data_IF_207069104542
#
_entry.id   IF_207069104542
#
_cell.length_a   1.000
_cell.length_b   1.000
_cell.length_c   1.000
_cell.angle_alpha   90.00
_cell.angle_beta   90.00
_cell.angle_gamma   90.00
#
_symmetry.space_group_name_H-M   'P 1'
#
loop_
_entity.id
_entity.type
_entity.pdbx_description
1 polymer ?
#
# COMPACT_ATOMS: atom_id res chain seq x y z
N UNK A 1 13.08 57.01 -63.81
CA UNK A 1 14.68 57.48 -63.25
C UNK A 1 15.28 55.97 -62.69
N UNK A 2 15.93 55.73 -63.60
CA UNK A 2 16.94 54.76 -63.25
C UNK A 2 18.29 55.40 -62.13
N UNK A 3 18.97 54.94 -61.39
CA UNK A 3 19.81 54.01 -61.71
C UNK A 3 20.43 53.19 -60.85
N UNK A 4 21.62 51.99 -61.70
CA UNK A 4 22.65 51.01 -61.30
C UNK A 4 22.26 50.27 -60.01
N UNK A 5 23.05 48.80 -60.02
CA UNK A 5 23.85 48.12 -60.96
C UNK A 5 24.10 46.58 -59.85
N UNK A 6 24.64 45.64 -60.20
CA UNK A 6 24.78 45.37 -61.48
C UNK A 6 25.21 43.37 -61.11
N UNK A 7 24.57 42.80 -62.61
CA UNK A 7 25.45 41.39 -63.30
C UNK A 7 26.22 40.93 -62.50
N UNK A 8 26.09 39.10 -62.43
CA UNK A 8 25.86 38.33 -63.68
C UNK A 8 27.31 37.93 -63.98
N UNK A 9 27.81 36.40 -64.74
CA UNK A 9 28.10 35.17 -63.93
C UNK A 9 29.25 34.52 -64.49
N UNK A 10 29.90 33.59 -63.92
CA UNK A 10 30.89 32.90 -64.30
C UNK A 10 30.26 30.96 -64.10
N UNK A 11 30.21 30.72 -65.08
CA UNK A 11 30.16 29.05 -65.37
C UNK A 11 31.40 28.66 -65.36
N UNK A 12 31.46 27.43 -65.73
CA UNK A 12 32.84 26.21 -65.20
C UNK A 12 33.17 25.40 -64.57
N UNK A 13 33.20 23.78 -64.30
CA UNK A 13 32.79 23.22 -65.21
C UNK A 13 34.26 22.24 -64.53
N UNK A 14 34.10 21.24 -64.66
CA UNK A 14 35.31 19.79 -64.56
C UNK A 14 36.39 19.75 -63.42
N UNK A 15 36.78 18.66 -63.09
CA UNK A 15 36.53 17.24 -63.36
C UNK A 15 36.66 16.09 -62.30
N UNK A 16 36.56 15.11 -62.48
CA UNK A 16 36.99 13.63 -61.88
C UNK A 16 38.00 13.26 -61.52
N UNK A 17 37.91 12.64 -60.29
CA UNK A 17 39.21 11.28 -59.86
C UNK A 17 39.93 11.87 -58.33
N UNK A 18 39.35 11.00 -57.50
CA UNK A 18 39.51 9.74 -56.92
C UNK A 18 39.17 9.47 -55.79
N UNK A 19 38.45 8.04 -55.91
CA UNK A 19 38.28 7.10 -55.06
C UNK A 19 39.43 6.62 -54.98
N UNK A 20 39.94 6.42 -53.68
CA UNK A 20 41.19 5.95 -52.94
C UNK A 20 40.60 6.26 -51.38
N UNK A 21 40.26 4.97 -51.41
CA UNK A 21 40.51 3.48 -49.65
C UNK A 21 40.83 4.27 -48.38
N UNK A 22 40.22 4.82 -47.79
CA UNK A 22 40.44 5.06 -46.64
C UNK A 22 40.19 3.60 -46.02
N UNK A 23 40.78 2.54 -46.21
CA UNK A 23 40.37 0.69 -45.68
C UNK A 23 42.42 0.64 -45.14
N UNK A 24 42.77 0.35 -44.57
CA UNK A 24 43.73 0.62 -43.59
C UNK A 24 44.80 1.73 -42.95
N UNK A 25 44.05 2.01 -42.07
CA UNK A 25 44.37 2.48 -41.04
C UNK A 25 43.88 2.74 -39.76
N UNK A 26 42.90 2.14 -39.58
CA UNK A 26 42.82 1.79 -38.15
C UNK A 26 42.91 -0.14 -37.77
N UNK A 27 43.33 -0.06 -36.67
CA UNK A 27 43.66 -1.94 -36.55
C UNK A 27 42.45 -1.98 -36.39
N UNK A 28 42.32 -3.41 -36.05
CA UNK A 28 41.20 -4.03 -36.09
C UNK A 28 41.11 -4.02 -34.07
N UNK A 29 40.32 -2.77 -33.42
CA UNK A 29 39.87 -2.85 -32.25
C UNK A 29 38.92 -3.52 -32.82
N UNK A 30 39.10 -5.05 -32.10
CA UNK A 30 38.32 -5.83 -31.93
C UNK A 30 37.22 -4.84 -31.13
N UNK A 31 35.69 -4.37 -31.70
CA UNK A 31 34.72 -4.61 -30.72
C UNK A 31 34.46 -5.34 -29.73
N UNK A 32 34.95 -5.16 -28.71
CA UNK A 32 34.71 -5.98 -27.21
C UNK A 32 32.92 -6.68 -27.74
N UNK A 33 33.09 -7.35 -27.48
CA UNK A 33 31.45 -8.15 -27.77
C UNK A 33 30.64 -7.35 -26.83
N UNK A 34 29.71 -6.53 -27.64
CA UNK A 34 28.40 -6.17 -27.20
C UNK A 34 28.23 -7.02 -26.17
N UNK A 35 28.18 -6.77 -24.92
CA UNK A 35 28.18 -7.79 -24.02
C UNK A 35 26.46 -7.65 -23.91
N UNK A 36 26.30 -8.86 -23.73
CA UNK A 36 24.94 -9.40 -23.95
C UNK A 36 23.96 -9.18 -22.63
N UNK A 37 23.91 -7.55 -22.92
CA UNK A 37 22.88 -7.33 -21.80
C UNK A 37 21.95 -8.52 -21.07
N UNK A 38 21.91 -8.84 -20.01
CA UNK A 38 21.63 -10.10 -19.01
C UNK A 38 19.89 -9.70 -19.16
N UNK A 39 19.52 -10.70 -19.55
CA UNK A 39 17.53 -10.42 -19.85
C UNK A 39 17.17 -10.33 -18.60
N UNK A 40 16.28 -9.43 -18.52
CA UNK A 40 15.62 -9.07 -16.96
C UNK A 40 15.62 -10.65 -16.58
N UNK A 41 14.58 -11.55 -17.14
CA UNK A 41 13.87 -12.24 -16.75
C UNK A 41 14.75 -13.73 -16.03
N UNK A 42 16.09 -13.57 -17.22
CA UNK A 42 16.83 -14.39 -16.38
C UNK A 42 17.75 -13.99 -15.13
N UNK A 43 17.66 -12.51 -14.78
CA UNK A 43 18.65 -12.22 -13.84
C UNK A 43 17.43 -12.53 -12.58
N UNK A 44 16.09 -11.98 -12.82
CA UNK A 44 15.04 -12.23 -11.88
C UNK A 44 14.76 -13.68 -11.32
N UNK A 45 15.62 -14.86 -12.14
CA UNK A 45 15.16 -16.29 -11.61
C UNK A 45 15.98 -16.33 -10.78
N UNK A 46 17.30 -16.04 -10.97
CA UNK A 46 18.45 -16.24 -9.91
C UNK A 46 18.28 -15.29 -9.23
N UNK A 47 17.68 -14.10 -9.17
CA UNK A 47 17.39 -13.75 -7.86
C UNK A 47 16.89 -14.60 -6.60
N UNK A 48 15.17 -15.00 -7.63
CA UNK A 48 14.26 -16.10 -6.91
C UNK A 48 15.15 -17.38 -6.30
N UNK A 49 16.05 -17.98 -7.11
CA UNK A 49 17.06 -18.86 -6.50
C UNK A 49 18.05 -18.60 -5.06
N UNK A 50 18.64 -17.04 -5.44
CA UNK A 50 19.17 -16.91 -4.47
C UNK A 50 18.32 -16.65 -3.19
N UNK A 51 17.71 -15.95 -3.19
CA UNK A 51 16.70 -15.63 -1.73
C UNK A 51 16.47 -17.18 -1.45
N UNK A 52 15.86 -17.90 -2.08
CA UNK A 52 15.16 -19.43 -1.28
C UNK A 52 16.53 -20.08 -1.32
N UNK A 53 17.98 -20.13 -1.46
CA UNK A 53 18.97 -20.35 -1.04
C UNK A 53 19.31 -19.73 0.45
N UNK A 54 19.05 -18.52 0.69
CA UNK A 54 19.65 -17.67 1.74
C UNK A 54 20.90 -16.72 1.48
N UNK A 55 21.17 -17.00 -0.35
CA UNK A 55 22.30 -16.56 -0.66
C UNK A 55 22.71 -14.79 -0.66
N UNK A 56 22.61 -14.04 0.18
CA UNK A 56 23.01 -12.60 0.45
C UNK A 56 24.23 -12.33 -0.76
N UNK A 57 25.37 -12.87 -0.80
CA UNK A 57 26.07 -12.84 -1.78
C UNK A 57 26.17 -13.04 -3.08
N UNK A 58 25.05 -13.56 -3.76
CA UNK A 58 25.39 -13.85 -4.56
C UNK A 58 23.91 -12.72 -5.42
N UNK A 59 22.81 -12.72 -4.37
CA UNK A 59 22.07 -11.44 -4.90
C UNK A 59 22.57 -10.27 -4.72
N UNK A 60 24.16 -10.10 -4.11
CA UNK A 60 24.38 -8.52 -4.16
C UNK A 60 25.00 -8.45 -5.46
N UNK A 61 25.65 -9.57 -6.30
CA UNK A 61 26.48 -9.55 -7.41
C UNK A 61 25.55 -9.67 -8.52
N UNK A 62 23.84 -9.96 -8.21
CA UNK A 62 23.51 -9.81 -9.01
C UNK A 62 22.33 -8.46 -9.47
N UNK A 63 22.44 -7.46 -8.04
CA UNK A 63 22.10 -6.43 -7.94
C UNK A 63 23.21 -5.07 -8.45
N UNK A 64 24.47 -5.49 -8.55
CA UNK A 64 25.36 -4.88 -8.89
C UNK A 64 25.53 -4.91 -10.66
N UNK A 65 25.50 -6.14 -11.19
CA UNK A 65 25.20 -6.48 -12.35
C UNK A 65 24.45 -5.35 -13.05
N UNK A 66 22.95 -5.93 -12.49
CA UNK A 66 22.05 -4.58 -12.79
C UNK A 66 22.24 -3.14 -12.95
N UNK A 67 22.49 -2.80 -11.99
CA UNK A 67 23.12 -1.50 -11.55
C UNK A 67 24.08 -1.16 -12.50
N UNK A 68 25.13 -1.67 -12.78
CA UNK A 68 26.21 -1.67 -13.65
C UNK A 68 25.97 -1.39 -15.62
N UNK A 69 24.58 -1.75 -15.80
CA UNK A 69 24.06 -2.03 -17.03
C UNK A 69 23.56 -0.34 -17.15
N UNK A 70 24.49 0.33 -17.61
CA UNK A 70 23.76 1.56 -18.61
C UNK A 70 23.03 1.20 -19.82
N UNK A 71 22.04 2.00 -19.82
CA UNK A 71 21.75 1.66 -21.68
C UNK A 71 22.69 2.76 -22.11
N UNK A 72 23.54 2.56 -23.66
CA UNK A 72 23.74 3.01 -24.49
C UNK A 72 23.53 4.04 -25.07
N UNK A 73 22.26 4.35 -25.11
CA UNK A 73 21.30 5.77 -25.20
C UNK A 73 20.18 6.13 -24.73
N UNK A 74 19.44 6.73 -25.15
CA UNK A 74 18.14 7.18 -24.34
C UNK A 74 17.22 5.78 -24.04
N UNK A 75 16.90 5.26 -22.81
CA UNK A 75 16.14 4.51 -21.68
C UNK A 75 14.89 4.33 -22.57
N UNK A 76 14.26 3.59 -23.31
CA UNK A 76 12.89 2.92 -23.42
C UNK A 76 11.93 3.14 -21.94
N UNK A 77 11.24 3.80 -21.81
CA UNK A 77 10.37 3.52 -20.04
C UNK A 77 10.30 1.88 -20.00
N UNK A 78 10.01 1.34 -20.83
CA UNK A 78 10.22 -0.44 -20.55
C UNK A 78 11.16 -0.84 -20.25
N UNK A 79 12.42 -0.37 -20.41
CA UNK A 79 13.59 -0.89 -20.72
C UNK A 79 13.79 -0.48 -19.21
N UNK A 80 13.80 0.91 -18.49
CA UNK A 80 13.58 1.21 -17.11
C UNK A 80 12.62 0.51 -16.34
N UNK A 81 11.40 0.16 -16.67
CA UNK A 81 10.35 -0.58 -15.49
C UNK A 81 10.98 -1.89 -15.76
N UNK A 82 11.24 -2.46 -16.49
CA UNK A 82 12.09 -4.19 -16.64
C UNK A 82 13.21 -4.15 -15.74
N UNK A 83 13.90 -3.05 -15.65
CA UNK A 83 15.55 -3.06 -14.37
C UNK A 83 14.87 -2.74 -13.07
N UNK A 84 14.11 -1.97 -13.03
CA UNK A 84 13.53 -1.83 -11.70
C UNK A 84 12.85 -2.84 -11.34
N UNK A 85 11.67 -3.58 -11.82
CA UNK A 85 11.10 -4.53 -11.62
C UNK A 85 12.39 -5.96 -11.34
N UNK A 86 13.18 -5.91 -11.78
CA UNK A 86 14.45 -6.74 -11.77
C UNK A 86 14.96 -7.11 -10.59
N UNK A 87 15.09 -4.97 -9.86
CA UNK A 87 15.96 -5.23 -9.06
C UNK A 87 15.04 -5.40 -7.83
N UNK A 88 13.43 -5.04 -7.64
CA UNK A 88 12.45 -5.38 -6.84
C UNK A 88 12.56 -7.10 -6.48
N UNK A 89 12.25 -7.83 -7.46
CA UNK A 89 12.63 -9.33 -7.44
C UNK A 89 13.89 -9.64 -6.50
N UNK A 90 15.38 -9.00 -6.70
CA UNK A 90 16.39 -8.95 -6.14
C UNK A 90 16.33 -8.35 -4.75
N UNK A 91 15.37 -7.78 -3.94
CA UNK A 91 15.46 -7.55 -2.67
C UNK A 91 16.13 -6.25 -2.48
N UNK A 92 16.30 -5.29 -3.90
CA UNK A 92 17.12 -4.04 -3.99
C UNK A 92 15.85 -2.56 -4.14
N UNK A 93 15.17 -2.65 -3.43
CA UNK A 93 14.14 -1.57 -3.24
C UNK A 93 14.83 -0.03 -3.37
N UNK A 94 15.87 0.28 -3.00
CA UNK A 94 16.09 1.54 -3.45
C UNK A 94 17.20 1.66 -4.91
N UNK A 95 17.78 0.73 -5.22
CA UNK A 95 18.22 0.52 -6.09
C UNK A 95 17.10 0.94 -7.20
N UNK A 96 16.04 0.08 -7.52
CA UNK A 96 15.05 0.27 -8.14
C UNK A 96 14.47 1.72 -8.30
N UNK A 97 14.18 2.40 -6.73
CA UNK A 97 14.12 3.99 -6.82
C UNK A 97 15.21 4.86 -7.88
N UNK A 98 16.10 4.50 -7.63
CA UNK A 98 16.87 4.97 -8.15
C UNK A 98 17.37 5.05 -10.01
N UNK A 99 17.33 3.89 -10.33
CA UNK A 99 16.91 3.37 -11.83
C UNK A 99 15.61 4.04 -12.35
N UNK A 100 15.08 4.20 -11.48
CA UNK A 100 13.13 5.02 -11.80
C UNK A 100 13.35 6.32 -11.78
N UNK A 101 14.16 7.23 -11.39
CA UNK A 101 14.36 8.58 -11.01
C UNK A 101 15.11 9.49 -12.10
N UNK A 102 15.30 8.24 -13.15
CA UNK A 102 16.71 8.91 -14.20
C UNK A 102 15.28 9.40 -15.32
N UNK A 103 13.76 8.50 -15.50
CA UNK A 103 12.72 8.78 -16.36
C UNK A 103 11.73 9.40 -15.71
N UNK A 104 11.18 10.17 -16.31
CA UNK A 104 9.76 10.32 -16.03
C UNK A 104 8.66 10.48 -17.47
N UNK A 105 8.01 9.44 -17.34
CA UNK A 105 7.38 9.35 -18.42
C UNK A 105 6.41 10.15 -18.55
N UNK A 106 5.44 11.11 -19.69
CA UNK A 106 4.88 12.06 -20.13
C UNK A 106 3.44 11.19 -19.34
N UNK A 107 2.33 12.03 -19.20
CA UNK A 107 1.06 11.50 -18.42
C UNK A 107 0.47 10.10 -19.60
N UNK A 108 -0.01 9.50 -19.33
CA UNK A 108 -0.25 8.29 -20.00
C UNK A 108 -0.28 6.65 -19.18
N UNK A 109 -0.30 5.76 -20.08
CA UNK A 109 -0.43 4.32 -19.53
C UNK A 109 0.78 3.92 -18.83
N UNK A 110 1.90 4.55 -19.73
CA UNK A 110 3.69 4.18 -18.90
C UNK A 110 3.64 4.85 -17.53
N UNK A 111 3.12 6.39 -17.50
CA UNK A 111 3.06 7.01 -16.37
C UNK A 111 2.32 6.46 -15.20
N UNK A 112 1.82 5.56 -15.24
CA UNK A 112 0.35 4.94 -14.34
C UNK A 112 1.36 3.62 -13.98
N UNK A 113 2.39 3.20 -15.41
CA UNK A 113 2.93 1.63 -14.63
C UNK A 113 4.30 2.53 -13.94
N UNK A 114 5.07 3.49 -14.68
CA UNK A 114 5.74 4.14 -13.67
C UNK A 114 5.92 4.34 -11.79
N UNK A 115 4.39 5.02 -12.11
CA UNK A 115 4.10 5.46 -10.84
C UNK A 115 3.92 4.28 -9.59
N UNK A 116 2.98 2.84 -10.06
CA UNK A 116 2.71 1.90 -9.70
C UNK A 116 4.21 1.03 -9.16
N UNK A 117 5.14 1.55 -10.35
CA UNK A 117 6.43 0.00 -9.32
C UNK A 117 7.31 1.43 -8.76
N UNK A 118 7.25 2.87 -9.01
CA UNK A 118 7.26 4.06 -7.72
C UNK A 118 7.19 3.28 -6.30
N UNK A 119 5.96 3.11 -6.13
CA UNK A 119 5.04 3.11 -5.30
C UNK A 119 5.55 1.59 -4.84
N UNK A 120 5.21 0.83 -5.23
CA UNK A 120 5.86 -0.50 -5.09
C UNK A 120 7.15 -0.79 -4.36
N UNK A 121 7.96 -0.53 -4.97
CA UNK A 121 9.74 0.30 -4.57
C UNK A 121 9.64 0.56 -3.41
N UNK A 122 9.11 2.31 -3.10
CA UNK A 122 9.03 3.00 -1.53
C UNK A 122 8.18 1.93 -0.76
N UNK A 123 7.32 1.22 -1.21
CA UNK A 123 6.64 -0.25 0.00
C UNK A 123 7.80 -0.65 0.73
N UNK A 124 8.61 -1.41 -0.06
CA UNK A 124 9.02 -2.64 0.01
C UNK A 124 10.44 -2.30 0.81
N UNK A 125 10.79 -0.72 0.54
CA UNK A 125 12.05 -0.32 0.76
C UNK A 125 11.53 0.94 2.02
N UNK A 126 10.27 0.50 2.43
CA UNK A 126 9.22 1.44 4.05
C UNK A 126 9.65 2.73 3.76
N UNK A 127 9.85 3.68 2.78
CA UNK A 127 10.04 5.04 2.30
C UNK A 127 8.47 5.66 2.22
N UNK A 128 7.75 5.71 3.47
CA UNK A 128 6.10 6.16 3.27
C UNK A 128 6.03 7.30 2.96
N UNK A 129 7.21 7.99 2.75
CA UNK A 129 6.83 9.67 2.15
C UNK A 129 6.44 9.45 0.65
N UNK A 130 7.64 8.84 -0.21
CA UNK A 130 7.62 8.28 -1.24
C UNK A 130 6.46 7.50 -1.85
N UNK A 131 6.37 6.70 -0.87
CA UNK A 131 5.30 5.56 -1.41
C UNK A 131 3.78 6.73 -0.74
N UNK A 132 3.38 7.18 -0.32
CA UNK A 132 2.49 8.21 -0.31
C UNK A 132 2.04 9.25 -1.25
N UNK A 133 3.39 9.55 -1.99
CA UNK A 133 3.72 11.00 -2.80
C UNK A 133 2.95 9.87 -4.12
N UNK A 134 3.93 8.94 -4.43
CA UNK A 134 3.34 8.25 -5.82
C UNK A 134 2.02 7.62 -5.89
N UNK A 135 1.38 7.34 -4.75
CA UNK A 135 -0.47 7.14 -4.69
C UNK A 135 -0.60 8.43 -5.07
N UNK A 136 -0.52 9.45 -4.57
CA UNK A 136 -1.07 10.93 -4.77
C UNK A 136 -1.16 11.34 -5.91
N UNK A 137 0.12 11.17 -6.79
CA UNK A 137 0.16 11.34 -7.88
C UNK A 137 -0.74 10.45 -8.76
N UNK A 138 -1.19 9.27 -8.65
CA UNK A 138 -2.35 8.49 -9.24
C UNK A 138 -3.21 8.57 -8.97
N UNK A 139 -3.34 9.48 -8.32
CA UNK A 139 -5.06 10.17 -7.49
C UNK A 139 -5.34 11.11 -8.56
N UNK A 140 -4.46 11.72 -9.01
CA UNK A 140 -4.00 12.95 -10.05
C UNK A 140 -5.54 13.88 -9.66
N UNK A 141 -5.17 14.15 -8.37
CA UNK A 141 -6.20 15.27 -7.42
C UNK A 141 -7.58 15.23 -7.36
N UNK A 142 -8.05 13.70 -7.28
CA UNK A 142 -9.39 12.98 -6.86
C UNK A 142 -8.71 11.47 -6.59
N UNK A 143 -8.59 11.93 -4.97
CA UNK A 143 -8.68 10.55 -3.95
C UNK A 143 -9.13 9.14 -4.37
N UNK A 144 -10.81 9.56 -4.47
CA UNK A 144 -11.68 8.75 -4.62
C UNK A 144 -11.25 7.43 -5.36
N UNK A 145 -10.75 7.97 -6.61
CA UNK A 145 -10.10 7.09 -7.85
C UNK A 145 -9.37 6.18 -7.18
N UNK A 146 -8.41 6.19 -6.74
CA UNK A 146 -7.57 5.35 -5.32
C UNK A 146 -8.18 3.87 -5.16
N UNK A 147 -9.50 4.33 -4.90
CA UNK A 147 -10.15 2.99 -4.22
C UNK A 147 -10.86 1.81 -5.51
N UNK A 148 -10.69 2.22 -6.34
CA UNK A 148 -10.88 1.25 -7.24
C UNK A 148 -9.35 0.61 -8.28
N UNK A 149 -8.14 1.24 -7.82
CA UNK A 149 -6.81 0.78 -7.97
C UNK A 149 -6.86 -0.39 -6.82
N UNK A 150 -6.77 -1.43 -7.32
CA UNK A 150 -6.35 -2.39 -6.47
C UNK A 150 -4.90 -3.11 -6.74
N UNK A 151 -4.23 -2.55 -5.72
CA UNK A 151 -2.72 -2.80 -5.08
C UNK A 151 -2.71 -3.84 -4.70
N UNK A 152 -1.12 -4.87 -4.54
CA UNK A 152 -1.08 -5.78 -3.66
C UNK A 152 -0.41 -5.79 -2.33
N UNK A 153 -0.64 -6.27 -1.92
CA UNK A 153 0.02 -6.32 0.03
C UNK A 153 0.57 -7.85 0.27
N UNK A 154 2.06 -7.44 0.97
CA UNK A 154 2.65 -8.78 0.98
C UNK A 154 1.79 -9.68 2.54
N UNK A 155 1.57 -10.41 3.00
CA UNK A 155 1.13 -10.95 4.32
C UNK A 155 2.42 -11.40 5.02
N UNK A 156 2.62 -10.41 5.84
CA UNK A 156 3.58 -10.69 6.76
C UNK A 156 4.20 -12.52 7.42
N UNK A 157 2.92 -13.71 7.35
CA UNK A 157 3.07 -14.67 7.65
C UNK A 157 2.44 -15.83 6.48
N UNK A 158 1.65 -15.45 6.08
CA UNK A 158 1.25 -16.60 5.09
C UNK A 158 1.71 -16.40 3.60
N UNK A 159 2.33 -15.69 3.37
CA UNK A 159 3.06 -16.40 2.03
C UNK A 159 2.05 -15.51 0.88
N UNK A 160 0.48 -15.57 0.89
CA UNK A 160 -0.22 -14.89 0.52
C UNK A 160 -0.40 -13.67 -0.55
N UNK A 161 0.19 -13.37 -1.33
CA UNK A 161 -0.75 -12.02 -1.55
C UNK A 161 -1.95 -11.82 -1.76
N UNK A 162 -2.77 -10.79 -1.18
CA UNK A 162 -3.70 -10.38 -1.59
C UNK A 162 -3.71 -8.83 -1.74
N UNK A 163 -4.65 -8.13 -2.40
CA UNK A 163 -5.30 -6.96 -2.72
C UNK A 163 -6.19 -5.98 -1.87
N UNK A 164 -4.99 -4.92 -1.90
CA UNK A 164 -5.72 -3.32 -1.27
C UNK A 164 -5.90 -2.27 -2.24
N UNK A 165 -7.38 -1.59 -1.60
CA UNK A 165 -7.49 -0.55 -2.42
C UNK A 165 -6.37 0.38 -2.35
N UNK A 166 -5.92 1.23 -3.32
CA UNK A 166 -4.95 2.39 -3.10
C UNK A 166 -5.53 3.37 -2.24
N UNK A 167 -6.52 3.56 -1.85
CA UNK A 167 -6.68 4.85 -1.26
C UNK A 167 -6.65 4.13 0.51
N UNK A 168 -6.73 3.10 0.51
CA UNK A 168 -6.67 2.40 2.00
C UNK A 168 -5.06 1.99 2.15
N UNK A 169 -4.04 2.10 1.21
CA UNK A 169 -2.69 1.83 1.31
C UNK A 169 -1.50 3.52 1.27
N UNK A 170 -2.66 4.61 1.31
CA UNK A 170 -2.52 5.53 1.00
C UNK A 170 -3.15 6.46 2.30
N UNK A 171 -4.08 6.12 3.28
CA UNK A 171 -4.23 6.20 4.71
C UNK A 171 -3.38 5.37 5.49
N UNK A 172 -2.48 4.07 5.28
CA UNK A 172 -1.61 3.76 6.18
C UNK A 172 -0.38 3.80 6.43
N UNK A 173 -0.08 4.72 5.00
CA UNK A 173 1.48 5.47 4.56
C UNK A 173 1.21 6.65 5.47
N UNK A 174 -0.10 7.83 5.41
CA UNK A 174 0.42 8.69 6.26
C UNK A 174 0.06 8.38 7.48
N UNK A 175 -0.77 7.17 7.91
CA UNK A 175 -0.68 7.18 9.49
C UNK A 175 0.90 6.88 9.95
N UNK A 176 1.96 5.87 9.29
CA UNK A 176 3.16 5.79 9.47
C UNK A 176 4.06 7.29 9.91
N UNK A 177 3.30 8.22 8.98
CA UNK A 177 4.65 9.27 8.55
C UNK A 177 3.34 10.49 10.01
N UNK A 178 2.54 9.81 11.16
CA UNK A 178 2.23 10.96 12.01
C UNK A 178 1.11 11.58 11.37
N UNK A 179 0.46 11.53 10.35
CA UNK A 179 -0.22 12.40 9.32
C UNK A 179 -1.23 11.92 9.28
N UNK A 180 -1.96 11.94 10.38
CA UNK A 180 -3.15 11.44 10.89
C UNK A 180 -4.51 12.32 10.76
N UNK A 181 -4.86 13.19 10.54
CA UNK A 181 -6.05 14.23 10.07
C UNK A 181 -5.38 14.04 8.26
N UNK A 182 -4.57 13.96 8.27
CA UNK A 182 -4.73 13.97 6.27
C UNK A 182 -4.95 11.97 6.08
N UNK A 183 -4.50 11.01 6.90
CA UNK A 183 -5.21 9.43 6.43
C UNK A 183 -7.03 9.99 6.48
N UNK A 184 -7.26 10.22 7.87
CA UNK A 184 -9.15 10.46 8.02
C UNK A 184 -9.20 11.36 7.03
N UNK A 185 -8.98 11.75 6.47
CA UNK A 185 -9.37 12.89 4.76
C UNK A 185 -8.87 11.98 3.77
N UNK A 186 -8.41 11.36 3.36
CA UNK A 186 -8.03 10.18 2.35
C UNK A 186 -8.58 8.84 2.77
N UNK A 187 -9.66 8.65 3.92
CA UNK A 187 -10.56 7.51 4.27
C UNK A 187 -12.10 7.93 4.15
N UNK A 188 -12.27 9.42 4.10
CA UNK A 188 -13.00 10.33 3.65
C UNK A 188 -13.28 10.21 2.41
N UNK A 189 -12.82 10.05 1.85
CA UNK A 189 -12.64 10.38 0.09
C UNK A 189 -13.43 9.23 -0.61
N UNK A 190 -13.67 7.71 0.30
CA UNK A 190 -14.11 7.00 -0.20
C UNK A 190 -15.39 6.84 -0.93
N UNK A 191 -16.35 6.05 -1.50
CA UNK A 191 -17.45 6.44 -1.80
C UNK A 191 -17.90 4.97 -2.13
N UNK A 192 -17.68 4.02 -1.96
CA UNK A 192 -18.20 2.42 -2.37
C UNK A 192 -18.75 1.95 -1.03
N UNK A 193 -20.37 1.87 -1.26
CA UNK A 193 -20.92 1.75 -0.02
C UNK A 193 -20.82 0.59 0.85
N UNK A 194 -21.44 0.11 1.97
CA UNK A 194 -21.39 -1.09 2.58
C UNK A 194 -20.25 -1.07 3.30
N UNK A 195 -20.10 -2.53 3.92
CA UNK A 195 -18.55 -2.81 4.70
C UNK A 195 -17.48 -1.70 4.60
N UNK A 196 -16.87 -1.90 3.35
CA UNK A 196 -15.66 -1.20 3.62
C UNK A 196 -16.03 0.15 3.68
N UNK A 197 -16.91 1.06 3.68
CA UNK A 197 -16.86 2.51 4.23
C UNK A 197 -16.85 3.04 4.77
N UNK A 198 -17.98 1.73 5.75
CA UNK A 198 -18.00 2.02 7.43
C UNK A 198 -16.63 1.70 8.47
N UNK A 199 -16.07 1.12 7.23
CA UNK A 199 -14.59 0.54 8.06
C UNK A 199 -13.40 1.85 7.84
N UNK A 200 -13.82 2.99 7.06
CA UNK A 200 -12.93 3.63 6.45
C UNK A 200 -13.96 4.78 7.38
N UNK A 201 -14.61 5.08 7.63
CA UNK A 201 -15.58 6.41 8.33
C UNK A 201 -15.11 5.97 9.74
N UNK A 202 -15.23 4.50 10.53
CA UNK A 202 -14.35 4.15 11.85
C UNK A 202 -13.42 4.79 11.98
N UNK A 203 -12.59 4.43 10.91
CA UNK A 203 -11.04 4.63 10.89
C UNK A 203 -10.82 6.27 11.20
N UNK A 204 -11.88 6.89 10.18
CA UNK A 204 -11.28 8.33 9.95
C UNK A 204 -11.39 9.12 11.09
N UNK A 205 -12.71 8.71 12.03
CA UNK A 205 -13.51 8.78 13.26
C UNK A 205 -11.95 8.79 14.48
N UNK A 206 -11.25 7.73 14.58
CA UNK A 206 -10.44 7.19 15.14
C UNK A 206 -9.03 7.91 14.93
N UNK A 207 -9.09 8.85 13.64
CA UNK A 207 -7.73 9.33 13.20
C UNK A 207 -7.72 10.55 13.40
N UNK A 208 -8.57 11.56 13.33
CA UNK A 208 -8.92 12.93 13.29
C UNK A 208 -9.32 13.48 14.48
N UNK A 209 -8.39 13.99 15.02
CA UNK A 209 -8.43 14.82 16.36
C UNK A 209 -9.57 15.85 16.55
N UNK A 210 -9.00 16.71 15.32
CA UNK A 210 -9.98 17.76 14.82
C UNK A 210 -11.58 18.00 14.71
N UNK A 211 -12.01 16.18 14.85
CA UNK A 211 -13.68 16.27 14.53
C UNK A 211 -14.48 16.63 15.62
N UNK A 212 -14.91 17.61 15.78
CA UNK A 212 -16.38 18.13 16.72
C UNK A 212 -16.79 17.21 17.18
N UNK A 213 -16.97 16.80 18.67
CA UNK A 213 -17.99 15.53 18.57
C UNK A 213 -19.70 15.01 17.71
N UNK A 214 -20.67 15.95 17.33
CA UNK A 214 -21.11 16.21 16.46
C UNK A 214 -20.96 15.40 15.46
N UNK A 215 -19.91 15.90 14.48
CA UNK A 215 -19.58 15.47 13.14
C UNK A 215 -18.88 13.56 13.48
N UNK A 216 -18.26 14.00 14.85
CA UNK A 216 -17.76 12.24 14.58
C UNK A 216 -18.99 11.28 15.32
N UNK A 217 -20.16 11.96 16.07
CA UNK A 217 -21.23 10.72 16.24
C UNK A 217 -21.82 10.54 14.71
N UNK A 218 -22.16 11.51 13.64
CA UNK A 218 -22.61 11.86 12.46
C UNK A 218 -21.93 10.40 11.50
N UNK A 219 -20.59 10.76 11.84
CA UNK A 219 -20.05 9.52 11.05
C UNK A 219 -20.08 8.16 11.32
N UNK A 220 -20.10 8.51 12.60
CA UNK A 220 -20.12 6.77 13.47
C UNK A 220 -21.42 6.50 13.08
N UNK A 221 -22.38 7.10 13.29
CA UNK A 221 -24.15 6.49 12.92
C UNK A 221 -24.60 6.07 11.25
N UNK A 222 -23.52 6.73 10.44
CA UNK A 222 -23.63 6.76 9.08
C UNK A 222 -22.79 5.13 8.61
N UNK A 223 -21.69 5.07 9.61
CA UNK A 223 -20.90 3.86 9.71
C UNK A 223 -21.70 2.26 9.78
N UNK A 224 -22.59 2.71 11.00
CA UNK A 224 -23.16 1.41 11.80
C UNK A 224 -24.41 1.13 10.55
N UNK A 225 -25.26 2.18 9.82
CA UNK A 225 -26.17 1.88 9.36
C UNK A 225 -25.56 0.64 7.89
N UNK A 226 -24.56 1.63 7.36
CA UNK A 226 -24.06 0.88 6.34
C UNK A 226 -23.59 -0.76 6.96
N UNK A 227 -22.53 -0.85 7.98
CA UNK A 227 -22.40 -2.10 8.04
C UNK A 227 -22.88 -2.75 8.74
N UNK A 228 -24.26 -2.65 9.51
CA UNK A 228 -25.83 -3.50 9.87
C UNK A 228 -26.38 -4.12 8.13
N UNK A 229 -26.40 -3.28 7.57
CA UNK A 229 -26.95 -3.26 5.97
C UNK A 229 -26.07 -4.48 5.19
N UNK A 230 -25.28 -4.50 5.76
CA UNK A 230 -24.10 -5.47 5.20
C UNK A 230 -24.07 -6.56 5.72
N UNK A 231 -24.83 -6.98 7.25
CA UNK A 231 -24.86 -8.02 8.14
C UNK A 231 -23.40 -8.12 8.37
N UNK A 232 -22.57 -7.28 8.17
CA UNK A 232 -21.09 -6.90 9.21
C UNK A 232 -21.16 -6.79 11.05
N UNK A 233 -21.69 -7.69 11.84
CA UNK A 233 -22.04 -7.43 13.32
C UNK A 233 -20.76 -7.32 13.75
N UNK A 234 -19.85 -8.07 13.51
CA UNK A 234 -18.58 -7.91 14.43
C UNK A 234 -18.17 -6.12 14.19
N UNK A 235 -18.12 -5.97 12.96
CA UNK A 235 -18.04 -4.13 12.61
C UNK A 235 -18.83 -3.61 13.73
N UNK A 236 -20.31 -3.63 13.57
CA UNK A 236 -21.39 -3.10 14.48
C UNK A 236 -20.75 -3.24 16.09
N UNK A 237 -20.39 -4.29 16.37
CA UNK A 237 -20.01 -4.30 17.86
C UNK A 237 -18.48 -2.91 18.01
N UNK A 238 -17.70 -3.38 16.82
CA UNK A 238 -16.81 -3.14 17.42
C UNK A 238 -17.16 -0.81 17.22
N UNK A 239 -18.14 -0.45 16.19
CA UNK A 239 -17.95 0.72 16.18
C UNK A 239 -19.04 1.27 17.78
N UNK A 240 -20.09 0.63 18.06
CA UNK A 240 -20.35 0.39 19.16
C UNK A 240 -19.70 0.84 20.73
N UNK A 241 -18.41 0.05 20.49
CA UNK A 241 -17.36 0.31 21.32
C UNK A 241 -16.51 1.39 21.32
N UNK A 242 -16.45 1.92 19.84
CA UNK A 242 -15.84 3.34 19.54
C UNK A 242 -16.69 4.44 20.04
N UNK A 243 -17.70 4.47 20.22
CA UNK A 243 -18.27 5.40 20.24
C UNK A 243 -18.98 5.00 22.15
N UNK A 244 -18.78 4.17 22.96
CA UNK A 244 -18.38 4.13 24.14
C UNK A 244 -17.32 4.43 24.68
N UNK A 245 -15.90 4.47 23.79
CA UNK A 245 -14.58 4.71 24.21
C UNK A 245 -14.51 6.07 24.87
N UNK A 246 -14.63 7.16 23.79
CA UNK A 246 -15.12 8.80 24.34
C UNK A 246 -15.94 8.83 25.59
N UNK A 247 -16.81 8.16 26.50
CA UNK A 247 -17.71 8.50 27.99
C UNK A 247 -16.56 8.24 28.60
N UNK A 248 -16.26 9.12 30.12
CA UNK A 248 -16.38 8.91 30.57
C UNK A 248 -17.11 8.25 31.69
N UNK A 249 -16.40 7.10 32.12
CA UNK A 249 -17.30 6.09 32.82
C UNK A 249 -16.95 6.05 34.32
N UNK A 250 -17.72 6.07 35.84
CA UNK A 250 -17.68 6.02 36.58
C UNK A 250 -18.43 6.20 37.42
N UNK A 251 -18.61 6.03 38.81
CA UNK A 251 -20.12 6.02 39.97
C UNK A 251 -20.70 7.51 39.56
N UNK A 252 -21.77 7.36 39.55
CA UNK A 252 -22.19 9.09 39.33
C UNK A 252 -22.02 9.69 38.06
N UNK A 253 -21.26 9.41 37.07
CA UNK A 253 -21.44 9.81 35.85
C UNK A 253 -22.75 9.31 34.83
N UNK A 254 -23.39 10.56 34.56
CA UNK A 254 -24.51 10.53 33.51
C UNK A 254 -24.38 10.26 32.08
N UNK A 255 -24.81 8.61 31.49
CA UNK A 255 -24.88 8.93 29.77
C UNK A 255 -25.36 9.89 29.76
N UNK A 256 -25.00 10.59 28.07
CA UNK A 256 -25.35 11.13 27.30
C UNK A 256 -26.53 10.30 26.83
N UNK A 257 -27.39 10.44 26.38
CA UNK A 257 -29.05 9.95 25.86
C UNK A 257 -28.21 8.98 24.83
N UNK A 258 -27.40 9.36 23.53
CA UNK A 258 -26.97 9.05 22.70
C UNK A 258 -25.55 7.74 23.48
N UNK A 259 -24.70 7.74 24.19
CA UNK A 259 -24.25 6.97 24.75
C UNK A 259 -24.56 5.92 25.53
N UNK A 260 -26.39 6.05 26.11
CA UNK A 260 -26.63 5.11 26.72
C UNK A 260 -27.54 3.99 25.57
N UNK A 261 -28.06 4.73 24.81
CA UNK A 261 -28.38 4.31 23.05
C UNK A 261 -27.73 3.15 22.62
N UNK A 262 -25.89 3.85 22.54
CA UNK A 262 -25.04 2.68 22.33
C UNK A 262 -24.94 1.99 23.30
N UNK A 263 -24.90 1.57 24.11
CA UNK A 263 -24.60 0.96 25.64
C UNK A 263 -26.09 -0.10 25.31
N UNK A 264 -27.28 0.03 25.21
CA UNK A 264 -28.17 -0.94 24.99
C UNK A 264 -28.18 -1.40 22.97
N UNK A 265 -28.03 -0.99 22.35
CA UNK A 265 -27.52 -1.66 21.44
C UNK A 265 -26.73 -2.61 21.32
N UNK A 266 -25.31 -2.27 22.15
CA UNK A 266 -24.50 -3.11 22.11
C UNK A 266 -24.42 -4.11 22.75
N UNK A 267 -24.75 -4.14 24.31
CA UNK A 267 -25.47 -5.27 25.18
C UNK A 267 -26.48 -6.50 24.19
N UNK A 268 -27.82 -5.69 23.72
CA UNK A 268 -27.95 -6.69 22.60
C UNK A 268 -27.35 -7.20 21.52
N UNK A 269 -26.78 -6.72 21.43
CA UNK A 269 -25.83 -7.41 20.02
C UNK A 269 -24.62 -8.49 20.94
N UNK A 270 -24.36 -8.50 22.15
CA UNK A 270 -23.64 -9.24 22.56
C UNK A 270 -23.94 -10.84 22.30
N UNK A 271 -25.30 -10.80 22.87
CA UNK A 271 -26.20 -11.73 22.86
C UNK A 271 -26.20 -12.75 21.93
N UNK A 272 -26.05 -11.76 20.52
CA UNK A 272 -26.69 -12.44 18.73
C UNK A 272 -25.08 -12.81 18.19
N UNK A 273 -24.03 -12.62 18.76
CA UNK A 273 -23.00 -12.45 18.42
C UNK A 273 -21.89 -13.06 19.08
N UNK A 274 -22.77 -13.98 20.41
CA UNK A 274 -21.61 -14.87 21.32
C UNK A 274 -20.65 -13.83 21.98
N UNK A 275 -20.41 -12.41 22.11
CA UNK A 275 -19.75 -11.91 22.97
C UNK A 275 -19.88 -11.71 24.33
N UNK A 276 -19.18 -12.74 24.95
CA UNK A 276 -19.73 -12.87 26.10
C UNK A 276 -18.94 -11.96 27.22
N UNK A 277 -17.33 -11.87 26.44
CA UNK A 277 -16.11 -11.14 27.22
C UNK A 277 -16.77 -9.57 27.27
N UNK A 278 -17.20 -9.18 25.88
CA UNK A 278 -17.32 -7.65 25.60
C UNK A 278 -18.82 -7.03 26.26
N UNK A 279 -20.14 -8.18 26.59
CA UNK A 279 -20.54 -8.08 27.68
C UNK A 279 -19.96 -8.06 28.80
N UNK A 280 -19.96 -9.00 29.67
CA UNK A 280 -18.97 -8.73 30.75
C UNK A 280 -18.18 -7.27 31.01
N UNK A 281 -17.65 -6.74 30.36
CA UNK A 281 -17.06 -5.66 30.27
C UNK A 281 -17.51 -4.13 29.82
N UNK A 282 -18.49 -4.80 29.28
CA UNK A 282 -19.69 -3.36 29.09
C UNK A 282 -20.64 -3.09 30.37
N UNK A 283 -21.11 -4.52 31.37
CA UNK A 283 -21.65 -4.37 32.32
C UNK A 283 -20.82 -3.89 33.30
N UNK A 284 -19.73 -4.60 33.96
CA UNK A 284 -19.09 -3.94 35.03
C UNK A 284 -18.80 -2.41 34.55
N UNK A 285 -18.10 -1.73 33.19
CA UNK A 285 -17.97 -0.33 33.36
C UNK A 285 -18.72 0.81 33.69
N UNK A 286 -19.95 0.08 33.35
CA UNK A 286 -20.93 1.19 33.55
C UNK A 286 -22.30 0.95 34.27
N UNK A 287 -21.89 -0.44 34.90
CA UNK A 287 -22.79 -0.27 36.11
C UNK A 287 -24.33 -0.87 35.76
N UNK A 288 -24.89 -1.45 34.59
CA UNK A 288 -26.17 -2.11 34.32
C UNK A 288 -26.59 -3.09 35.18
N UNK A 289 -26.06 -4.02 34.79
CA UNK A 289 -26.66 -5.14 35.87
C UNK A 289 -25.70 -5.88 37.07
N UNK A 290 -25.50 -5.67 37.75
CA UNK A 290 -24.34 -6.24 38.19
C UNK A 290 -24.01 -7.75 38.88
N UNK A 291 -25.73 -8.24 38.91
CA UNK A 291 -25.94 -9.79 39.12
C UNK A 291 -25.26 -10.64 37.59
N UNK A 292 -26.36 -10.27 36.36
CA UNK A 292 -25.31 -10.59 34.95
C UNK A 292 -23.89 -10.39 34.96
N UNK A 293 -22.97 -8.96 34.94
CA UNK A 293 -21.75 -8.93 35.89
C UNK A 293 -21.05 -10.60 36.23
N UNK A 294 -21.63 -10.64 37.37
CA UNK A 294 -20.87 -11.60 38.42
C UNK A 294 -21.18 -13.22 37.92
N UNK A 295 -22.45 -13.28 37.09
CA UNK A 295 -22.58 -14.64 35.95
C UNK A 295 -21.78 -14.18 34.76
N UNK A 296 -21.80 -13.71 34.29
CA UNK A 296 -20.59 -13.89 32.99
C UNK A 296 -18.78 -13.86 33.53
N UNK A 297 -18.90 -13.22 34.68
CA UNK A 297 -17.17 -13.86 35.28
C UNK A 297 -16.89 -14.82 35.28
N UNK A 298 -18.02 -15.34 36.55
CA UNK A 298 -17.93 -16.84 36.23
C UNK A 298 -17.87 -17.87 35.32
N UNK A 299 -18.85 -17.69 34.23
CA UNK A 299 -18.86 -18.44 32.97
C UNK A 299 -16.99 -18.26 32.51
N UNK A 300 -16.56 -16.75 32.35
CA UNK A 300 -15.39 -16.64 31.76
C UNK A 300 -14.34 -17.33 32.42
N UNK A 301 -14.53 -17.30 33.62
CA UNK A 301 -13.44 -18.21 34.63
C UNK A 301 -13.54 -19.67 34.75
N UNK A 302 -14.19 -19.80 34.45
CA UNK A 302 -14.65 -22.28 34.77
C UNK A 302 -13.72 -22.04 33.80
N UNK A 303 -13.20 -23.57 33.86
CA UNK A 303 -12.42 -24.34 32.73
C UNK A 303 -13.84 -24.02 31.53
N UNK A 304 -13.17 -24.37 29.95
CA UNK A 304 -14.12 -24.38 29.13
C UNK A 304 -14.13 -26.18 29.25
N UNK A 305 -15.58 -26.58 29.21
CA UNK A 305 -15.96 -27.41 29.04
C UNK A 305 -15.11 -28.87 28.09
N UNK A 306 -14.68 -29.81 28.57
CA UNK A 306 -14.15 -30.59 28.11
C UNK A 306 -14.34 -30.89 26.28
N UNK A 307 -14.08 -30.19 25.28
CA UNK A 307 -14.29 -30.64 24.01
C UNK A 307 -14.29 -29.16 23.06
N UNK A 308 -13.56 -27.74 23.47
CA UNK A 308 -13.46 -27.16 22.58
C UNK A 308 -11.62 -26.55 22.84
N UNK A 309 -10.92 -27.26 21.96
CA UNK A 309 -9.68 -27.10 21.89
C UNK A 309 -8.47 -26.52 23.06
N UNK A 310 -7.99 -27.60 23.83
CA UNK A 310 -7.12 -27.99 24.46
C UNK A 310 -6.62 -29.74 24.74
N UNK A 311 -6.64 -30.73 23.51
CA UNK A 311 -5.58 -32.08 24.14
C UNK A 311 -4.30 -31.41 23.91
N UNK A 312 -4.21 -31.43 25.46
CA UNK A 312 -2.79 -31.72 25.94
C UNK A 312 -2.31 -32.81 25.56
N UNK A 313 -0.97 -33.11 24.70
CA UNK A 313 -0.66 -34.20 24.61
C UNK A 313 -0.44 -34.74 25.86
N UNK A 314 -0.55 -36.47 26.01
CA UNK A 314 0.07 -36.85 27.11
C UNK A 314 1.47 -37.04 26.80
N UNK A 315 2.15 -37.19 28.11
CA UNK A 315 3.77 -36.89 27.98
C UNK A 315 3.91 -38.43 28.27
N UNK A 316 3.05 -39.25 28.16
CA UNK A 316 3.46 -40.93 28.33
C UNK A 316 3.46 -41.26 26.91
N UNK A 317 3.43 -40.66 25.35
CA UNK A 317 3.44 -41.22 24.36
C UNK A 317 4.10 -40.81 23.36
N UNK A 318 5.24 -39.83 23.76
CA UNK A 318 6.71 -39.44 22.92
C UNK A 318 7.89 -41.14 22.96
N UNK A 319 8.21 -41.84 22.15
CA UNK A 319 9.19 -43.06 21.79
C UNK A 319 10.49 -42.54 22.00
#
# INVERSE_FOLDING_TARGET
MTPLRAAHPWRVALAAVAATTWAAALGHATAAPIGLRPDPESVERRCRAARAAGDTGQLQLLQDELLAQRPAGPSSTEAVLATAEALLVCEAPDAALAVLARHSPAPGPDRQAWLLLQWRAADAGQDHERAARALRWMAAGDLARLESIALPRQSGQSGVAFTRPALDQLADHLESLGRNDEAAEVLLAGRTPGEPQARRWARAVALAEGLDASTREALLEQALDQAAASGAWGLVAALLDQQLAAVAAGPGSSLSPAAAQALRRRLRLSGRIDDAYGEWLLQRRFGVDPERAAELERQLRSPRDPGGHATTPDPSTQP
#
